data_IF_760532302177
#
_entry.id   IF_760532302177
#
_cell.length_a   1.000
_cell.length_b   1.000
_cell.length_c   1.000
_cell.angle_alpha   90.00
_cell.angle_beta   90.00
_cell.angle_gamma   90.00
#
_symmetry.space_group_name_H-M   'P 1'
#
loop_
_entity.id
_entity.type
_entity.pdbx_description
1 polymer ?
#
# COMPACT_ATOMS: atom_id res chain seq x y z
N UNK A 1 -19.25 9.09 1.75
CA UNK A 1 -18.24 8.00 1.25
C UNK A 1 -16.77 8.28 1.18
N UNK A 2 -15.93 8.58 1.90
CA UNK A 2 -15.01 8.75 1.14
C UNK A 2 -14.48 7.56 0.32
N UNK A 3 -13.76 7.50 -0.57
CA UNK A 3 -13.24 6.55 -1.37
C UNK A 3 -11.38 6.75 -1.70
N UNK A 4 -10.72 5.13 -0.81
CA UNK A 4 -9.38 5.88 -0.75
C UNK A 4 -8.98 4.35 -1.73
N UNK A 5 -7.47 4.45 -2.52
CA UNK A 5 -7.32 3.66 -2.90
C UNK A 5 -5.62 2.98 -2.56
N UNK A 6 -5.38 2.05 -2.42
CA UNK A 6 -4.06 1.36 -1.29
C UNK A 6 -3.79 0.71 -2.43
N UNK A 7 -2.32 0.72 -2.76
CA UNK A 7 -1.23 -0.10 -2.57
C UNK A 7 0.09 -0.91 -2.03
N UNK A 8 -0.51 -2.17 -1.83
CA UNK A 8 0.22 -2.87 -1.23
C UNK A 8 1.13 -3.57 -1.80
N UNK A 9 2.55 -3.68 -1.34
CA UNK A 9 4.23 -4.28 -1.53
C UNK A 9 4.43 -5.25 -0.38
N UNK A 10 4.66 -6.34 -0.83
CA UNK A 10 4.92 -7.37 0.03
C UNK A 10 6.47 -7.53 -1.00
N UNK A 11 7.88 -7.54 0.06
CA UNK A 11 9.09 -7.87 -0.25
C UNK A 11 9.94 -8.94 0.66
N UNK A 12 10.27 -10.39 0.08
CA UNK A 12 10.55 -11.05 1.17
C UNK A 12 11.54 -10.76 2.24
N UNK A 13 11.20 -10.68 3.75
CA UNK A 13 12.22 -10.67 4.66
C UNK A 13 11.99 -9.04 5.32
N UNK A 14 10.74 -8.39 4.73
CA UNK A 14 10.38 -7.13 5.06
C UNK A 14 8.64 -7.41 5.75
N UNK A 15 8.69 -6.25 6.17
CA UNK A 15 7.22 -5.94 6.96
C UNK A 15 6.32 -5.24 5.62
N UNK A 16 4.85 -5.63 5.48
CA UNK A 16 4.11 -5.61 4.44
C UNK A 16 3.74 -3.86 4.14
N UNK A 17 4.44 -3.13 3.01
CA UNK A 17 4.46 -1.68 2.61
C UNK A 17 2.47 -1.39 2.33
N UNK A 18 2.47 -0.17 2.56
CA UNK A 18 0.91 0.13 2.23
C UNK A 18 0.78 1.78 2.47
N UNK A 19 0.58 1.80 0.84
CA UNK A 19 0.60 3.27 0.33
C UNK A 19 -0.75 3.56 -0.37
N UNK A 20 -1.34 4.78 0.49
CA UNK A 20 -3.03 4.90 0.23
C UNK A 20 -2.74 6.26 -0.06
N UNK A 21 -3.35 6.39 -1.46
CA UNK A 21 -3.78 7.33 -2.46
C UNK A 21 -5.16 7.63 -2.62
N UNK A 22 -5.57 8.99 -2.73
CA UNK A 22 -6.79 9.62 -2.99
C UNK A 22 -7.13 9.28 -4.42
N UNK A 23 -6.67 8.75 -4.96
CA UNK A 23 -7.37 8.38 -6.30
C UNK A 23 -6.43 7.17 -7.04
N UNK A 24 -6.85 6.70 -8.02
CA UNK A 24 -6.52 5.40 -8.59
C UNK A 24 -5.71 5.61 -9.89
N UNK A 25 -5.37 6.70 -10.52
CA UNK A 25 -4.28 7.22 -11.23
C UNK A 25 -3.41 7.28 -10.08
N UNK A 26 -2.98 8.33 -8.97
CA UNK A 26 -2.20 8.56 -7.74
C UNK A 26 -1.31 7.25 -7.48
N UNK A 27 -3.02 6.12 -7.68
CA UNK A 27 -2.15 4.69 -6.50
C UNK A 27 -1.19 4.00 -7.88
N UNK A 28 -1.51 3.99 -9.08
CA UNK A 28 -0.97 3.22 -9.97
C UNK A 28 0.47 4.51 -10.31
N UNK A 29 0.42 5.50 -9.98
CA UNK A 29 1.80 5.80 -9.93
C UNK A 29 2.91 5.77 -8.95
N UNK A 30 2.20 5.86 -7.81
CA UNK A 30 3.11 5.23 -6.63
C UNK A 30 3.15 3.58 -7.04
N UNK A 31 2.42 3.00 -7.06
CA UNK A 31 2.63 1.36 -7.93
C UNK A 31 4.50 1.38 -8.66
N UNK A 32 3.88 1.93 -9.78
CA UNK A 32 5.30 2.14 -10.77
C UNK A 32 6.84 2.85 -10.39
N UNK A 33 6.54 3.41 -9.41
CA UNK A 33 7.43 3.57 -8.12
C UNK A 33 8.62 3.05 -7.62
N UNK A 34 6.86 2.26 -6.51
CA UNK A 34 8.24 1.05 -5.68
C UNK A 34 8.10 -0.01 -6.66
N UNK A 35 7.80 -0.44 -7.42
CA UNK A 35 8.11 -1.27 -8.58
C UNK A 35 9.20 -1.10 -8.83
N UNK A 36 10.10 -0.14 -9.52
CA UNK A 36 10.89 0.42 -10.20
C UNK A 36 11.79 0.62 -8.82
N UNK A 37 11.90 0.95 -7.99
CA UNK A 37 12.68 1.09 -6.71
C UNK A 37 12.55 -0.42 -6.19
N UNK A 38 11.67 -1.22 -6.25
CA UNK A 38 12.44 -2.33 -6.13
C UNK A 38 12.83 -3.32 -7.00
N UNK A 39 13.10 -2.93 -7.88
CA UNK A 39 13.97 -3.63 -9.39
C UNK A 39 15.60 -3.48 -8.74
N UNK A 40 15.54 -2.15 -8.88
CA UNK A 40 16.91 -1.34 -8.23
C UNK A 40 17.48 -2.22 -6.83
N UNK A 41 16.77 -2.09 -6.16
CA UNK A 41 17.47 -2.66 -4.65
C UNK A 41 17.67 -4.12 -4.54
N UNK A 42 17.42 -5.18 -5.96
CA UNK A 42 17.64 -6.49 -5.98
C UNK A 42 16.70 -7.40 -5.08
N UNK A 43 16.04 -6.74 -4.46
CA UNK A 43 15.23 -7.44 -2.92
C UNK A 43 14.24 -8.68 -3.87
N UNK A 44 13.59 -9.40 -3.09
CA UNK A 44 12.69 -10.19 -3.81
C UNK A 44 11.56 -9.20 -3.57
N UNK A 45 10.21 -9.27 -4.39
CA UNK A 45 9.25 -9.08 -4.24
C UNK A 45 8.67 -10.26 -4.14
N UNK A 46 7.53 -10.75 -3.35
CA UNK A 46 6.84 -11.67 -3.09
C UNK A 46 5.23 -11.80 -3.16
N UNK A 47 5.16 -10.19 -3.96
CA UNK A 47 3.58 -9.93 -4.43
C UNK A 47 3.24 -8.31 -4.29
N UNK A 48 2.04 -7.80 -4.92
CA UNK A 48 1.71 -6.69 -4.85
C UNK A 48 0.51 -6.61 -5.47
N UNK A 49 -0.67 -5.95 -4.56
CA UNK A 49 -1.84 -5.65 -4.75
C UNK A 49 -2.52 -4.37 -4.28
N UNK A 50 -3.47 -4.44 -5.23
CA UNK A 50 -4.13 -2.88 -5.34
C UNK A 50 -5.46 -2.83 -5.02
N UNK A 51 -6.21 -1.93 -3.73
CA UNK A 51 -7.67 -2.30 -3.29
C UNK A 51 -8.13 -0.95 -3.04
N UNK A 52 -9.21 -0.67 -3.27
CA UNK A 52 -10.11 0.25 -3.39
C UNK A 52 -10.85 -0.22 -1.74
N UNK A 53 -10.81 0.93 -1.23
CA UNK A 53 -11.30 1.26 -0.02
C UNK A 53 -12.77 1.84 -0.28
N UNK A 54 -14.15 1.48 -0.92
CA UNK A 54 -15.20 2.11 -0.71
C UNK A 54 -15.93 2.71 0.45
N UNK A 55 -15.49 2.33 1.92
CA UNK A 55 -15.78 3.25 3.01
C UNK A 55 -15.04 2.82 4.00
N UNK A 56 -14.32 4.37 4.69
CA UNK A 56 -13.19 4.03 5.31
C UNK A 56 -14.03 4.67 6.73
N UNK A 57 -13.89 4.76 8.10
CA UNK A 57 -14.56 5.49 9.02
C UNK A 57 -12.94 6.09 9.44
N UNK A 58 -12.56 7.63 9.54
CA UNK A 58 -12.20 8.88 10.11
C UNK A 58 -11.08 7.67 11.41
N UNK A 59 -11.95 7.26 11.90
CA UNK A 59 -10.88 6.48 12.80
C UNK A 59 -9.87 5.59 12.54
N UNK A 60 -10.42 4.65 11.17
CA UNK A 60 -9.57 3.80 10.21
C UNK A 60 -8.78 4.20 9.63
N UNK A 61 -8.78 5.41 9.09
CA UNK A 61 -7.38 6.24 8.34
C UNK A 61 -6.47 6.37 8.99
N UNK A 62 -6.38 6.75 10.49
CA UNK A 62 -5.08 6.92 11.17
C UNK A 62 -4.34 5.92 11.19
N UNK A 63 -4.81 4.07 10.76
CA UNK A 63 -4.30 2.73 10.95
C UNK A 63 -3.93 2.59 10.03
N UNK A 64 -4.42 3.04 8.57
CA UNK A 64 -3.24 2.58 7.42
C UNK A 64 -2.07 3.11 7.32
N UNK A 65 -1.30 2.19 7.10
CA UNK A 65 0.14 2.41 7.10
C UNK A 65 1.41 2.30 8.36
N UNK A 66 0.13 1.86 9.15
CA UNK A 66 0.95 1.39 10.96
C UNK A 66 0.76 -0.19 10.73
N UNK A 67 1.52 -0.28 11.61
CA UNK A 67 1.48 -1.71 12.02
C UNK A 67 0.21 -2.15 12.69
N UNK A 68 -0.49 -3.40 12.19
CA UNK A 68 -1.95 -3.47 13.65
C UNK A 68 -0.98 -4.07 14.61
N UNK A 69 -1.33 -4.15 16.06
CA UNK A 69 -0.20 -4.64 17.04
C UNK A 69 -1.58 -5.69 17.39
N UNK A 70 -0.95 -6.86 16.86
CA UNK A 70 -1.53 -8.02 17.22
C UNK A 70 -1.79 -8.38 18.79
N UNK A 71 -3.02 -7.63 19.40
CA UNK A 71 -3.88 -8.41 20.58
C UNK A 71 -3.74 -10.07 20.58
#
# INVERSE_FOLDING_TARGET
MLKMWVFILMIDGKDVEAFPADSEVKCMEVMFKALAVQRDSREKASGACYVRATAIDDTERRLIGHPVESR
#
